data_IF_665034460293
#
_entry.id   IF_665034460293
#
_cell.length_a   1.000
_cell.length_b   1.000
_cell.length_c   1.000
_cell.angle_alpha   90.00
_cell.angle_beta   90.00
_cell.angle_gamma   90.00
#
_symmetry.space_group_name_H-M   'P 1'
#
loop_
_entity.id
_entity.type
_entity.pdbx_description
1 polymer ?
#
# COMPACT_ATOMS: atom_id res chain seq x y z
N UNK A 1 -36.53 -0.31 7.71
CA UNK A 1 -35.40 -0.49 7.68
C UNK A 1 -34.85 0.49 6.74
N UNK A 2 -34.34 2.10 6.69
CA UNK A 2 -33.60 2.61 6.28
C UNK A 2 -31.82 2.09 6.19
N UNK A 3 -31.22 1.52 5.77
CA UNK A 3 -29.95 1.55 5.85
C UNK A 3 -28.71 2.88 5.73
N UNK A 4 -29.12 3.45 7.69
CA UNK A 4 -27.98 4.63 7.52
C UNK A 4 -26.97 4.71 7.40
N UNK A 5 -26.72 5.29 6.39
CA UNK A 5 -25.26 5.85 5.91
C UNK A 5 -23.97 5.98 7.01
N UNK A 6 -23.52 4.58 6.87
CA UNK A 6 -22.62 4.45 8.13
C UNK A 6 -21.62 5.40 7.36
N UNK A 7 -21.38 6.43 8.35
CA UNK A 7 -20.35 7.27 7.72
C UNK A 7 -18.92 6.98 8.13
N UNK A 8 -18.34 6.50 6.80
CA UNK A 8 -16.53 5.88 7.37
C UNK A 8 -15.89 6.43 7.87
N UNK A 9 -16.01 5.35 9.14
CA UNK A 9 -14.70 5.97 10.44
C UNK A 9 -13.13 6.50 10.11
N UNK A 10 -12.71 7.83 10.26
CA UNK A 10 -11.65 7.94 9.78
C UNK A 10 -10.35 7.28 9.89
N UNK A 11 -10.19 5.79 10.30
CA UNK A 11 -8.89 4.86 9.96
C UNK A 11 -9.37 4.19 8.79
N UNK A 12 -10.94 3.74 8.10
CA UNK A 12 -11.39 3.47 7.12
C UNK A 12 -11.15 4.89 5.71
N UNK A 13 -11.36 5.93 6.14
CA UNK A 13 -10.84 7.22 4.91
C UNK A 13 -9.44 6.90 4.65
N UNK A 14 -8.78 7.03 5.86
CA UNK A 14 -7.10 6.76 4.94
C UNK A 14 -6.43 5.54 4.88
N UNK A 15 -7.50 4.05 5.05
CA UNK A 15 -6.97 2.93 4.03
C UNK A 15 -7.98 2.97 2.83
N UNK A 16 -8.56 3.55 2.46
CA UNK A 16 -9.20 4.59 0.72
C UNK A 16 -8.10 4.79 0.78
N UNK A 17 -7.69 6.01 0.97
CA UNK A 17 -6.26 6.75 0.57
C UNK A 17 -5.39 5.82 0.46
N UNK A 18 -5.27 5.50 0.96
CA UNK A 18 -3.63 4.28 0.81
C UNK A 18 -4.06 3.16 -0.51
N UNK A 19 -5.28 2.53 -0.06
CA UNK A 19 -5.92 2.05 -1.79
C UNK A 19 -5.73 2.73 -2.73
N UNK A 20 -6.46 3.76 -2.77
CA UNK A 20 -6.47 4.21 -4.06
C UNK A 20 -4.71 4.86 -4.40
N UNK A 21 -4.02 5.14 -3.34
CA UNK A 21 -2.44 5.17 -3.43
C UNK A 21 -1.81 3.84 -4.67
N UNK A 22 -2.01 2.78 -3.98
CA UNK A 22 -1.60 1.73 -4.22
C UNK A 22 -2.19 1.61 -5.71
N UNK A 23 -3.65 1.88 -6.48
CA UNK A 23 -4.00 1.40 -7.68
C UNK A 23 -3.24 2.92 -8.52
N UNK A 24 -3.22 3.80 -8.11
CA UNK A 24 -2.85 4.84 -8.59
C UNK A 24 -1.42 4.35 -9.31
N UNK A 25 -0.35 4.37 -8.44
CA UNK A 25 0.95 3.29 -8.28
C UNK A 25 0.85 2.10 -9.35
N UNK A 26 0.24 1.57 -9.03
CA UNK A 26 0.18 0.39 -9.84
C UNK A 26 -0.27 0.71 -11.52
N UNK A 27 -1.17 1.84 -11.38
CA UNK A 27 -1.27 1.91 -13.07
C UNK A 27 -0.12 2.64 -13.79
N UNK A 28 0.38 3.51 -13.09
CA UNK A 28 2.42 4.32 -12.92
C UNK A 28 2.94 3.10 -13.66
N UNK A 29 2.90 2.04 -12.83
CA UNK A 29 4.00 0.87 -13.13
C UNK A 29 3.15 0.36 -14.67
N UNK A 30 1.98 0.06 -14.70
CA UNK A 30 1.52 -0.57 -15.87
C UNK A 30 2.03 0.46 -17.30
N UNK A 31 1.57 1.60 -16.92
CA UNK A 31 1.36 2.41 -18.11
C UNK A 31 2.60 3.42 -18.23
N UNK A 32 3.69 3.69 -17.49
CA UNK A 32 4.22 4.67 -17.63
C UNK A 32 5.95 4.67 -17.11
N UNK A 33 5.94 3.56 -16.59
CA UNK A 33 7.31 3.45 -15.53
C UNK A 33 8.27 3.19 -16.77
N UNK A 34 9.36 3.13 -17.63
CA UNK A 34 10.30 2.85 -17.77
C UNK A 34 11.34 1.76 -17.32
N UNK A 35 11.32 1.18 -18.52
CA UNK A 35 12.32 -0.53 -17.96
C UNK A 35 13.17 -0.10 -16.82
N UNK A 36 13.61 1.10 -17.32
CA UNK A 36 15.29 1.31 -16.82
C UNK A 36 15.33 2.75 -16.41
N UNK A 37 15.37 3.10 -14.85
CA UNK A 37 15.52 4.38 -14.92
C UNK A 37 17.02 4.68 -14.39
N UNK A 38 17.51 6.09 -14.38
CA UNK A 38 18.84 6.81 -14.30
C UNK A 38 19.01 6.39 -13.14
N UNK A 39 18.74 5.63 -12.03
CA UNK A 39 19.46 4.94 -10.55
C UNK A 39 19.70 3.59 -11.12
N UNK A 40 18.52 2.67 -11.72
CA UNK A 40 19.13 1.16 -12.04
C UNK A 40 20.98 0.95 -12.52
N UNK A 41 21.26 1.82 -13.48
CA UNK A 41 22.57 1.74 -13.96
C UNK A 41 23.10 2.02 -13.04
N UNK A 42 23.12 3.13 -12.31
CA UNK A 42 24.28 3.12 -11.12
C UNK A 42 24.34 2.51 -10.15
N UNK A 43 22.93 1.85 -9.32
CA UNK A 43 22.59 0.79 -8.98
C UNK A 43 24.26 -0.48 -9.02
N UNK A 44 23.45 -0.62 -10.37
CA UNK A 44 24.18 -1.98 -10.80
C UNK A 44 25.93 -1.89 -11.30
N UNK A 45 26.46 -0.60 -11.62
CA UNK A 45 27.39 -0.34 -11.22
C UNK A 45 28.02 -0.05 -12.99
N UNK A 46 27.20 0.13 -13.92
CA UNK A 46 27.39 -0.11 -15.25
C UNK A 46 26.57 1.14 -16.06
N UNK A 47 26.88 1.15 -17.47
CA UNK A 47 26.37 2.39 -18.36
C UNK A 47 25.12 1.71 -18.71
N UNK A 48 23.89 2.96 -18.78
CA UNK A 48 22.75 2.13 -19.75
C UNK A 48 22.97 2.10 -20.90
N UNK A 49 24.24 2.56 -21.49
CA UNK A 49 24.65 1.97 -23.16
C UNK A 49 25.50 0.52 -22.97
N UNK A 50 25.83 0.40 -22.07
CA UNK A 50 26.59 -1.04 -21.96
C UNK A 50 25.61 -2.07 -21.62
N UNK A 51 24.72 -1.83 -20.35
CA UNK A 51 23.77 -2.60 -20.04
C UNK A 51 22.96 -2.90 -21.23
N UNK A 52 22.64 -1.93 -22.83
CA UNK A 52 21.86 -2.81 -23.49
C UNK A 52 22.39 -3.19 -24.65
N UNK A 53 24.31 -3.34 -24.70
CA UNK A 53 24.77 -3.97 -25.72
C UNK A 53 24.82 -5.57 -25.05
N UNK A 54 24.94 -5.43 -23.64
CA UNK A 54 25.16 -6.71 -23.05
C UNK A 54 24.29 -7.54 -23.04
N UNK A 55 23.18 -6.97 -22.86
CA UNK A 55 21.69 -7.63 -22.72
C UNK A 55 20.45 -6.92 -23.78
N UNK A 56 20.38 -7.17 -24.28
CA UNK A 56 19.78 -6.34 -26.08
C UNK A 56 17.92 -6.57 -25.53
N UNK A 57 17.79 -8.20 -24.34
CA UNK A 57 16.47 -8.31 -23.93
C UNK A 57 16.05 -7.95 -22.56
N UNK A 58 16.50 -6.94 -21.99
CA UNK A 58 16.08 -7.10 -20.62
C UNK A 58 15.74 -5.79 -20.45
N UNK A 59 15.34 -4.83 -21.04
CA UNK A 59 14.26 -4.28 -20.93
C UNK A 59 12.53 -4.52 -21.53
N UNK A 60 12.66 -5.20 -22.52
CA UNK A 60 11.14 -6.14 -22.77
C UNK A 60 11.18 -6.52 -21.59
N UNK A 61 12.12 -7.31 -21.67
CA UNK A 61 11.77 -8.80 -20.02
C UNK A 61 11.11 -7.93 -18.65
N UNK A 62 11.99 -6.77 -18.07
CA UNK A 62 11.32 -6.24 -17.19
C UNK A 62 10.69 -5.35 -17.13
N UNK A 63 9.82 -5.11 -18.59
CA UNK A 63 8.58 -4.13 -18.54
C UNK A 63 7.52 -5.47 -18.61
N UNK A 64 7.78 -6.69 -18.79
CA UNK A 64 6.86 -7.56 -18.24
C UNK A 64 6.83 -7.92 -16.74
N UNK A 65 7.57 -8.04 -16.38
CA UNK A 65 8.11 -7.70 -14.87
C UNK A 65 7.27 -6.78 -14.00
N UNK A 66 7.36 -5.46 -14.65
CA UNK A 66 6.36 -4.59 -13.87
C UNK A 66 5.44 -4.29 -14.18
N UNK A 67 4.51 -5.23 -15.44
CA UNK A 67 3.33 -5.26 -15.63
C UNK A 67 2.46 -5.73 -14.51
N UNK A 68 3.25 -7.23 -14.69
CA UNK A 68 2.90 -8.34 -13.30
C UNK A 68 3.07 -7.38 -11.85
N UNK A 69 3.88 -6.76 -11.24
CA UNK A 69 4.13 -6.07 -10.25
C UNK A 69 2.79 -4.67 -10.25
N UNK A 70 2.64 -4.09 -11.66
CA UNK A 70 1.63 -3.19 -11.17
C UNK A 70 0.24 -3.38 -11.19
N UNK A 71 0.01 -4.77 -11.77
CA UNK A 71 -1.12 -5.78 -11.05
C UNK A 71 -1.88 -5.99 -10.04
N UNK A 72 -0.35 -6.24 -9.57
CA UNK A 72 -0.41 -6.78 -8.25
C UNK A 72 -0.77 -5.81 -7.05
N UNK A 73 -0.23 -4.74 -7.60
CA UNK A 73 -0.25 -3.42 -6.45
C UNK A 73 -1.67 -2.41 -7.07
N UNK A 74 -2.31 -2.98 -8.22
CA UNK A 74 -3.93 -2.60 -7.93
C UNK A 74 -4.66 -3.07 -7.18
N UNK A 75 -4.49 -4.94 -7.47
CA UNK A 75 -5.43 -5.84 -6.84
C UNK A 75 -5.40 -5.57 -5.05
N UNK A 76 -4.30 -5.46 -4.68
CA UNK A 76 -3.77 -5.31 -3.33
C UNK A 76 -5.03 -3.47 -2.88
N UNK A 77 -4.38 -2.52 -3.72
CA UNK A 77 -5.01 -1.04 -3.46
C UNK A 77 -6.60 -1.40 -3.65
N UNK A 78 -6.88 -1.73 -4.58
CA UNK A 78 -8.57 -2.52 -4.73
C UNK A 78 -9.07 -3.28 -3.40
N UNK A 79 -8.40 -4.25 -2.91
CA UNK A 79 -8.86 -5.40 -1.57
C UNK A 79 -8.32 -4.04 -0.63
N UNK A 80 -7.45 -3.40 -0.14
CA UNK A 80 -7.36 -2.77 0.53
C UNK A 80 -8.80 -1.78 1.04
N UNK A 81 -9.18 -0.94 -0.20
CA UNK A 81 -10.20 0.20 -0.44
C UNK A 81 -11.67 -1.05 0.15
N UNK A 82 -11.73 -1.68 -0.49
CA UNK A 82 -13.22 -2.50 -0.40
C UNK A 82 -13.05 -3.37 1.29
N UNK A 83 -11.92 -3.44 1.69
CA UNK A 83 -11.68 -3.87 3.07
C UNK A 83 -12.36 -2.99 4.41
N UNK A 84 -11.31 -1.56 3.87
CA UNK A 84 -11.91 -0.12 4.22
C UNK A 84 -13.32 0.40 4.56
N UNK A 85 -13.78 -0.28 3.23
CA UNK A 85 -15.22 -0.19 3.18
C UNK A 85 -16.22 -1.06 4.25
N UNK A 86 -15.88 -2.09 3.87
CA UNK A 86 -16.77 -3.04 4.48
C UNK A 86 -16.35 -3.61 5.58
N UNK A 87 -15.38 -3.52 6.04
CA UNK A 87 -14.94 -4.01 7.76
C UNK A 87 -14.85 -3.24 8.77
N UNK A 88 -15.39 -2.20 8.79
CA UNK A 88 -15.35 -1.41 9.93
C UNK A 88 -16.35 -1.52 11.12
N UNK A 89 -17.43 -2.85 10.62
CA UNK A 89 -18.69 -3.01 11.75
C UNK A 89 -17.89 -4.35 13.36
N UNK A 90 -16.92 -4.63 12.73
CA UNK A 90 -16.20 -5.63 14.06
C UNK A 90 -14.98 -5.41 14.56
N UNK A 91 -14.15 -4.41 14.30
CA UNK A 91 -12.88 -4.10 14.86
C UNK A 91 -12.76 -5.32 15.56
N UNK A 92 -11.96 -6.42 14.78
CA UNK A 92 -11.40 -7.47 15.25
C UNK A 92 -9.85 -7.74 15.01
N UNK A 93 -9.05 -8.26 15.97
CA UNK A 93 -7.43 -8.35 16.23
C UNK A 93 -6.67 -8.33 14.58
N UNK A 94 -7.68 -9.77 13.59
CA UNK A 94 -7.58 -10.30 13.06
C UNK A 94 -7.65 -9.66 11.47
N UNK A 95 -8.31 -8.33 11.60
CA UNK A 95 -8.33 -7.14 10.56
C UNK A 95 -7.17 -6.90 10.47
N UNK A 96 -6.77 -5.93 11.87
CA UNK A 96 -5.88 -5.11 12.06
C UNK A 96 -4.40 -5.84 11.94
N UNK A 97 -4.04 -7.33 12.21
CA UNK A 97 -2.96 -8.07 11.60
C UNK A 97 -3.02 -8.14 10.01
N UNK A 98 -4.02 -8.06 9.52
CA UNK A 98 -4.38 -8.31 8.31
C UNK A 98 -3.71 -6.99 7.13
N UNK A 99 -4.46 -5.83 8.33
CA UNK A 99 -4.08 -4.63 7.56
C UNK A 99 -2.21 -4.20 8.01
N UNK A 100 -1.75 -4.84 9.23
CA UNK A 100 -0.83 -4.38 9.31
C UNK A 100 0.20 -5.15 8.45
N UNK A 101 -0.16 -6.34 8.21
CA UNK A 101 0.98 -7.04 7.41
C UNK A 101 0.85 -6.82 5.57
N UNK A 102 -0.24 -6.60 5.67
CA UNK A 102 -0.77 -6.01 4.05
C UNK A 102 0.39 -4.59 3.94
N UNK A 103 0.08 -3.57 5.38
CA UNK A 103 1.36 -2.78 4.63
C UNK A 103 2.63 -2.91 4.75
N UNK A 104 3.31 -3.81 5.54
CA UNK A 104 4.18 -4.19 6.21
C UNK A 104 5.10 -4.71 4.56
N UNK A 105 4.01 -5.74 3.96
CA UNK A 105 4.77 -6.37 2.96
C UNK A 105 4.51 -5.65 1.54
N UNK A 106 3.68 -4.30 1.51
CA UNK A 106 3.50 -3.46 0.31
C UNK A 106 4.18 -2.02 0.51
N UNK A 107 4.00 -1.34 0.95
CA UNK A 107 4.44 -0.14 1.27
C UNK A 107 5.66 0.16 1.35
N UNK A 108 5.62 -0.75 2.99
CA UNK A 108 6.77 -0.74 3.78
C UNK A 108 8.08 -1.31 3.25
N UNK A 109 8.01 -2.64 2.41
CA UNK A 109 8.99 -3.53 1.78
C UNK A 109 9.71 -2.21 0.47
N UNK A 110 8.61 -2.26 0.08
CA UNK A 110 8.94 -1.10 -1.25
C UNK A 110 9.61 0.38 -0.82
N UNK A 111 9.50 0.80 -0.15
CA UNK A 111 9.78 2.31 1.22
C UNK A 111 11.75 1.55 1.20
N UNK A 112 11.30 0.06 2.01
CA UNK A 112 12.93 0.00 2.20
C UNK A 112 14.15 -0.81 1.02
N UNK A 113 13.16 -1.17 -0.09
CA UNK A 113 13.97 -1.42 -1.38
C UNK A 113 14.68 -0.03 -2.16
N UNK A 114 13.47 1.35 -1.63
CA UNK A 114 13.74 2.25 -2.14
C UNK A 114 15.01 3.13 -1.82
N UNK A 115 15.24 2.73 -0.79
CA UNK A 115 16.05 2.92 0.37
C UNK A 115 17.62 2.19 -0.05
N UNK A 116 17.44 1.74 -0.31
CA UNK A 116 18.45 0.54 -0.71
C UNK A 116 19.01 0.68 -2.14
N UNK A 117 18.42 0.64 -2.78
CA UNK A 117 18.59 1.34 -4.34
C UNK A 117 18.74 2.87 -4.31
N UNK A 118 19.27 3.87 -3.32
CA UNK A 118 19.35 5.06 -3.46
C UNK A 118 18.72 5.47 -4.42
N UNK A 119 16.97 4.80 -4.53
CA UNK A 119 16.06 6.17 -5.52
C UNK A 119 15.79 7.19 -5.35
N UNK A 120 15.94 8.21 -6.43
CA UNK A 120 15.19 9.81 -6.41
C UNK A 120 14.12 9.80 -5.69
N UNK A 121 13.25 8.65 -5.48
CA UNK A 121 12.07 8.56 -5.16
C UNK A 121 11.79 8.21 -4.00
N UNK A 122 12.91 7.60 -3.31
CA UNK A 122 12.94 7.10 -1.70
C UNK A 122 11.71 8.15 -0.67
N UNK A 123 12.05 9.17 -0.12
CA UNK A 123 11.32 10.03 0.44
C UNK A 123 10.10 9.94 0.46
N UNK A 124 9.80 10.51 -1.17
CA UNK A 124 8.21 10.00 -1.91
C UNK A 124 7.56 8.79 -1.66
N UNK A 125 8.14 7.75 -1.41
CA UNK A 125 7.85 6.51 -1.42
C UNK A 125 7.48 6.47 0.19
N UNK A 126 8.62 6.86 0.99
CA UNK A 126 8.35 6.65 2.39
C UNK A 126 7.08 8.17 2.88
N UNK A 127 6.37 8.60 2.12
CA UNK A 127 4.75 9.18 2.73
C UNK A 127 3.87 8.09 3.05
N UNK A 128 3.26 7.01 2.04
CA UNK A 128 2.45 6.19 2.40
C UNK A 128 2.74 5.33 3.04
N UNK A 129 4.06 4.77 4.14
CA UNK A 129 4.17 4.22 5.41
C UNK A 129 3.90 5.21 6.40
N UNK A 130 3.89 6.37 6.51
CA UNK A 130 3.20 7.23 7.73
C UNK A 130 2.14 7.03 7.62
N UNK A 131 0.97 7.49 6.30
CA UNK A 131 0.22 7.31 5.75
C UNK A 131 -0.76 5.92 6.54
N UNK A 132 -0.29 4.94 6.34
CA UNK A 132 -0.51 3.19 6.63
C UNK A 132 -0.27 3.46 8.13
N UNK A 133 0.30 3.81 9.01
CA UNK A 133 0.56 3.55 10.14
C UNK A 133 -0.37 4.53 11.09
N UNK A 134 -0.34 6.00 10.09
CA UNK A 134 -1.43 6.71 11.00
C UNK A 134 -2.53 5.86 11.00
N UNK A 135 -3.14 5.38 9.50
CA UNK A 135 -4.41 4.59 9.91
C UNK A 135 -4.37 3.18 10.66
N UNK A 136 -3.45 2.70 10.91
CA UNK A 136 -3.00 1.60 12.08
C UNK A 136 -3.57 2.26 13.43
N UNK A 137 -2.87 3.14 13.83
CA UNK A 137 -3.45 3.88 15.20
C UNK A 137 -4.47 4.33 15.34
N UNK A 138 -4.93 4.75 14.42
CA UNK A 138 -6.51 5.48 13.92
C UNK A 138 -7.52 4.19 14.68
N UNK A 139 -7.18 3.06 13.47
CA UNK A 139 -8.03 1.43 13.61
C UNK A 139 -8.05 1.20 15.05
N UNK A 140 -6.53 1.29 16.06
CA UNK A 140 -6.06 0.63 17.31
C UNK A 140 -7.53 1.51 18.71
N UNK A 141 -7.43 3.26 18.01
CA UNK A 141 -8.06 4.20 18.98
C UNK A 141 -9.20 3.29 18.76
N UNK A 142 -10.19 3.59 17.72
CA UNK A 142 -11.12 3.17 17.56
C UNK A 142 -11.51 2.27 17.84
N UNK A 143 -11.12 1.24 17.92
CA UNK A 143 -11.08 -0.47 18.60
C UNK A 143 -11.46 -0.39 20.23
N UNK A 144 -10.47 0.61 20.63
CA UNK A 144 -10.35 0.59 21.86
C UNK A 144 -11.99 1.09 22.59
N UNK A 145 -12.01 2.19 21.92
CA UNK A 145 -13.52 2.80 22.15
C UNK A 145 -14.78 1.80 21.81
N UNK A 146 -14.64 1.51 21.13
CA UNK A 146 -15.62 0.22 20.71
C UNK A 146 -16.04 -0.71 21.90
N UNK A 147 -14.64 -1.46 21.72
CA UNK A 147 -14.72 -2.26 23.01
C UNK A 147 -14.95 -1.66 24.52
N UNK A 148 -14.84 -0.59 25.15
CA UNK A 148 -15.24 -0.24 26.03
C UNK A 148 -16.93 -0.06 26.26
N UNK A 149 -17.46 0.85 25.15
CA UNK A 149 -18.54 1.08 25.12
C UNK A 149 -19.30 -0.51 24.79
N UNK A 150 -19.21 -1.30 24.26
CA UNK A 150 -19.75 -2.55 24.56
C UNK A 150 -19.24 -3.27 25.55
N UNK A 151 -18.46 -3.11 26.48
CA UNK A 151 -18.29 -3.59 28.27
C UNK A 151 -19.47 -2.85 28.83
N UNK A 152 -19.64 -1.63 28.86
CA UNK A 152 -20.32 -0.96 29.41
C UNK A 152 -22.20 -0.70 29.19
N UNK A 153 -22.38 -1.38 27.98
CA UNK A 153 -23.53 -1.83 27.26
C UNK A 153 -23.99 -2.70 28.12
N UNK A 154 -23.24 -3.95 28.17
CA UNK A 154 -23.61 -5.60 28.77
C UNK A 154 -23.98 -5.23 30.31
N UNK A 155 -22.98 -4.25 30.92
CA UNK A 155 -23.37 -4.11 32.02
C UNK A 155 -24.72 -3.97 33.01
N UNK A 156 -25.78 -3.18 31.94
CA UNK A 156 -26.70 -2.54 32.02
C UNK A 156 -28.09 -3.01 31.35
N UNK A 157 -27.35 -4.42 30.93
CA UNK A 157 -28.51 -5.25 30.25
C UNK A 157 -28.41 -6.92 31.05
#
# INVERSE_FOLDING_TARGET
MTPGTSRLQLSGKIFVLCGLWLVALGTYFLLLRPALLPEDPRYIGSSLESIRLALPGLERWLRHVFNVMGGFMIATGVMTTLAACYLPARRELTTFSALLLTGAVSVGLMSVTNFLLNSNFQWLLLLPVFVWIAGLLCYLRERVIFVASKAESDQFS
#
